data_IF_891057778155
#
_entry.id   IF_891057778155
#
_cell.length_a   1.000
_cell.length_b   1.000
_cell.length_c   1.000
_cell.angle_alpha   90.00
_cell.angle_beta   90.00
_cell.angle_gamma   90.00
#
_symmetry.space_group_name_H-M   'P 1'
#
loop_
_entity.id
_entity.type
_entity.pdbx_description
1 polymer ?
#
# COMPACT_ATOMS: atom_id res chain seq x y z
N UNK A 1 -47.11 8.85 33.05
CA UNK A 1 -48.30 8.12 33.05
C UNK A 1 -47.69 7.64 31.78
N UNK A 2 -47.27 6.34 31.40
CA UNK A 2 -46.40 5.86 30.04
C UNK A 2 -47.96 5.10 29.30
N UNK A 3 -47.94 5.29 27.96
CA UNK A 3 -48.43 3.78 27.17
C UNK A 3 -48.46 4.18 26.18
N UNK A 4 -47.12 3.81 25.34
CA UNK A 4 -47.05 2.82 24.11
C UNK A 4 -47.74 2.66 23.55
N UNK A 5 -46.87 3.63 22.26
CA UNK A 5 -47.14 3.06 20.45
C UNK A 5 -46.14 1.85 19.96
N UNK A 6 -46.53 0.95 20.61
CA UNK A 6 -45.59 0.03 20.13
C UNK A 6 -46.14 -0.54 18.91
N UNK A 7 -45.83 0.10 17.70
CA UNK A 7 -46.13 -0.92 16.51
C UNK A 7 -45.13 -2.09 16.02
N UNK A 8 -45.12 -2.87 15.97
CA UNK A 8 -44.13 -4.07 15.29
C UNK A 8 -43.63 -3.22 13.79
N UNK A 9 -42.44 -2.53 14.72
CA UNK A 9 -41.74 -2.07 13.05
C UNK A 9 -41.47 -3.55 12.51
N UNK A 10 -41.85 -3.41 11.04
CA UNK A 10 -41.45 -4.49 10.30
C UNK A 10 -40.28 -5.00 10.61
N UNK A 11 -39.80 -6.28 11.07
CA UNK A 11 -38.29 -7.25 10.65
C UNK A 11 -38.24 -7.04 8.91
N UNK A 12 -37.87 -5.87 8.81
CA UNK A 12 -36.97 -6.13 7.56
C UNK A 12 -36.06 -6.84 7.50
N UNK A 13 -36.71 -8.20 7.00
CA UNK A 13 -36.12 -9.67 7.44
C UNK A 13 -34.66 -9.34 6.05
N UNK A 14 -33.45 -9.51 6.16
CA UNK A 14 -32.66 -9.23 5.22
C UNK A 14 -32.52 -10.02 3.91
N UNK A 15 -33.59 -11.08 3.46
CA UNK A 15 -34.00 -11.56 2.50
C UNK A 15 -34.32 -10.30 1.45
N UNK A 16 -35.84 -9.96 2.16
CA UNK A 16 -36.18 -9.11 1.81
C UNK A 16 -35.31 -7.28 0.93
N UNK A 17 -34.65 -7.14 1.66
CA UNK A 17 -33.69 -6.30 1.46
C UNK A 17 -32.79 -6.39 0.18
N UNK A 18 -32.04 -7.83 0.27
CA UNK A 18 -31.55 -8.70 -0.89
C UNK A 18 -32.28 -8.55 -2.05
N UNK A 19 -33.87 -9.34 -2.02
CA UNK A 19 -34.36 -9.39 -3.35
C UNK A 19 -34.59 -7.24 -3.96
N UNK A 20 -34.83 -6.52 -3.25
CA UNK A 20 -34.87 -5.68 -3.90
C UNK A 20 -33.27 -5.02 -4.66
N UNK A 21 -32.34 -5.37 -3.88
CA UNK A 21 -31.02 -4.99 -4.47
C UNK A 21 -30.61 -5.76 -5.67
N UNK A 22 -30.76 -6.91 -5.59
CA UNK A 22 -30.87 -7.79 -6.89
C UNK A 22 -31.67 -7.51 -8.08
N UNK A 23 -32.91 -6.40 -7.70
CA UNK A 23 -34.07 -6.09 -9.13
C UNK A 23 -33.38 -4.11 -9.00
N UNK A 24 -32.47 -3.73 -9.41
CA UNK A 24 -32.33 -2.62 -9.88
C UNK A 24 -32.59 -1.34 -8.54
N UNK A 25 -33.43 -1.87 -7.65
CA UNK A 25 -34.16 -0.70 -6.87
C UNK A 25 -34.25 -1.12 -5.71
N UNK A 26 -33.46 0.31 -5.05
CA UNK A 26 -33.34 0.58 -3.65
C UNK A 26 -34.68 1.03 -2.93
N UNK A 27 -35.58 0.32 -2.35
CA UNK A 27 -36.49 0.91 -1.63
C UNK A 27 -36.13 0.65 -0.75
N UNK A 28 -35.84 2.84 -0.24
CA UNK A 28 -35.71 2.94 1.51
C UNK A 28 -37.33 3.34 1.90
N UNK A 29 -37.65 2.40 2.70
CA UNK A 29 -38.70 2.46 3.48
C UNK A 29 -38.47 3.06 4.68
N UNK A 30 -37.50 3.57 4.80
CA UNK A 30 -36.97 4.15 5.94
C UNK A 30 -36.96 5.59 5.71
N UNK A 31 -38.01 6.62 6.53
CA UNK A 31 -38.00 7.97 6.73
C UNK A 31 -36.67 8.20 7.74
N UNK A 32 -35.74 7.68 8.19
CA UNK A 32 -34.39 8.02 9.17
C UNK A 32 -33.54 8.78 8.12
N UNK A 33 -33.07 10.10 8.36
CA UNK A 33 -31.90 10.12 7.54
C UNK A 33 -30.78 9.84 7.55
N UNK A 34 -29.95 9.15 8.95
CA UNK A 34 -29.36 8.24 8.84
C UNK A 34 -28.94 7.14 8.44
N UNK A 35 -30.19 6.12 8.15
CA UNK A 35 -29.90 5.31 7.06
C UNK A 35 -29.61 5.69 5.53
N UNK A 36 -30.05 6.42 5.38
CA UNK A 36 -29.55 7.01 3.50
C UNK A 36 -28.27 7.57 3.62
N UNK A 37 -27.58 8.27 4.98
CA UNK A 37 -26.37 8.50 4.84
C UNK A 37 -25.22 7.48 5.05
N UNK A 38 -26.00 6.37 5.80
CA UNK A 38 -25.47 4.66 5.74
C UNK A 38 -24.66 4.10 4.77
N UNK A 39 -25.59 3.82 3.91
CA UNK A 39 -26.28 3.45 2.60
C UNK A 39 -25.61 4.04 1.51
N UNK A 40 -25.39 5.66 1.45
CA UNK A 40 -24.57 6.11 0.81
C UNK A 40 -23.15 5.97 0.89
N UNK A 41 -22.93 6.06 2.27
CA UNK A 41 -21.61 6.16 2.47
C UNK A 41 -20.79 4.73 2.02
N UNK A 42 -21.63 3.64 2.24
CA UNK A 42 -21.23 2.21 2.11
C UNK A 42 -21.09 2.21 0.76
N UNK A 43 -21.74 2.25 -0.27
CA UNK A 43 -21.90 2.84 -1.63
C UNK A 43 -21.00 3.08 -2.00
N UNK A 44 -20.40 4.63 -1.61
CA UNK A 44 -19.46 5.05 -1.90
C UNK A 44 -18.01 4.54 -1.73
N UNK A 45 -17.51 4.02 -0.88
CA UNK A 45 -16.81 2.97 -0.25
C UNK A 45 -16.59 1.87 -1.47
N UNK A 46 -17.60 1.36 -1.80
CA UNK A 46 -17.71 0.48 -2.48
C UNK A 46 -17.49 0.85 -4.54
N UNK A 47 -17.73 1.88 -4.36
CA UNK A 47 -17.35 2.35 -5.52
C UNK A 47 -15.78 2.62 -5.82
N UNK A 48 -14.96 3.32 -4.51
CA UNK A 48 -13.81 3.59 -4.43
C UNK A 48 -13.11 2.02 -4.63
N UNK A 49 -13.46 1.41 -3.73
CA UNK A 49 -12.66 0.29 -3.97
C UNK A 49 -12.35 -0.72 -5.20
N UNK A 50 -13.98 -0.32 -6.45
CA UNK A 50 -13.03 -0.76 -7.40
C UNK A 50 -12.78 0.28 -8.42
N UNK A 51 -12.24 1.24 -7.95
CA UNK A 51 -11.18 2.06 -8.64
C UNK A 51 -9.62 1.43 -8.48
N UNK A 52 -9.76 1.35 -6.42
CA UNK A 52 -8.15 0.73 -5.98
C UNK A 52 -7.81 -1.19 -6.95
N UNK A 53 -8.68 -1.38 -7.19
CA UNK A 53 -8.92 -2.90 -7.26
C UNK A 53 -7.76 -3.24 -8.71
N UNK A 54 -8.15 -2.66 -9.98
CA UNK A 54 -7.37 -2.51 -11.20
C UNK A 54 -5.91 -2.13 -11.02
N UNK A 55 -5.81 -0.90 -9.62
CA UNK A 55 -4.29 -0.22 -9.47
C UNK A 55 -3.42 -1.95 -8.60
N UNK A 56 -4.07 -2.57 -8.17
CA UNK A 56 -2.97 -3.35 -7.17
C UNK A 56 -2.83 -4.88 -7.72
N UNK A 57 -4.10 -5.08 -9.08
CA UNK A 57 -3.58 -6.18 -10.18
C UNK A 57 -2.87 -5.83 -11.02
N UNK A 58 -2.78 -4.00 -11.53
CA UNK A 58 -1.49 -4.05 -12.16
C UNK A 58 -0.14 -4.18 -11.27
N UNK A 59 -0.13 -3.20 -10.14
CA UNK A 59 0.96 -3.68 -9.31
C UNK A 59 1.89 -4.95 -9.40
N UNK A 60 0.59 -6.04 -8.78
CA UNK A 60 0.73 -7.92 -8.82
C UNK A 60 1.26 -8.27 -10.57
N UNK A 61 0.14 -7.65 -11.48
CA UNK A 61 1.07 -8.08 -12.80
C UNK A 61 2.75 -7.80 -12.79
N UNK A 62 2.93 -6.75 -12.63
CA UNK A 62 4.35 -6.35 -12.45
C UNK A 62 5.12 -7.33 -11.63
N UNK A 63 4.50 -7.42 -10.69
CA UNK A 63 5.76 -8.31 -8.99
C UNK A 63 5.93 -9.92 -8.98
N UNK A 64 4.42 -10.47 -9.74
CA UNK A 64 4.94 -11.62 -9.72
C UNK A 64 6.08 -12.58 -10.73
N UNK A 65 5.86 -11.70 -11.88
CA UNK A 65 7.05 -12.41 -12.43
C UNK A 65 8.31 -12.11 -11.75
N UNK A 66 8.84 -11.42 -11.32
CA UNK A 66 9.94 -11.25 -10.39
C UNK A 66 10.72 -11.90 -9.79
N UNK A 67 10.11 -13.16 -8.91
CA UNK A 67 10.67 -13.88 -8.40
C UNK A 67 11.15 -14.67 -9.00
N UNK A 68 10.40 -14.93 -10.02
CA UNK A 68 10.64 -16.38 -11.22
C UNK A 68 11.68 -16.09 -12.18
N UNK A 69 11.85 -14.66 -12.20
CA UNK A 69 12.95 -14.39 -13.39
C UNK A 69 14.33 -14.52 -12.08
N UNK A 70 14.16 -13.98 -10.50
CA UNK A 70 15.12 -13.96 -10.18
C UNK A 70 15.54 -15.21 -9.35
N UNK A 71 14.80 -16.27 -9.26
CA UNK A 71 15.14 -17.61 -8.99
C UNK A 71 15.52 -18.61 -10.01
N UNK A 72 15.14 -18.09 -11.66
CA UNK A 72 15.45 -18.96 -13.25
C UNK A 72 16.95 -18.58 -13.24
N UNK A 73 17.07 -17.00 -13.28
CA UNK A 73 18.50 -16.33 -14.27
C UNK A 73 19.27 -15.46 -13.09
N UNK A 74 19.12 -15.33 -12.02
CA UNK A 74 19.86 -14.98 -10.35
C UNK A 74 19.71 -13.76 -10.76
N UNK A 75 19.03 -13.26 -12.13
CA UNK A 75 19.36 -11.42 -11.86
C UNK A 75 17.97 -11.19 -12.43
N UNK A 76 17.09 -10.00 -12.14
CA UNK A 76 15.79 -9.73 -12.60
C UNK A 76 16.32 -8.28 -13.41
N UNK A 77 15.70 -8.25 -14.32
CA UNK A 77 16.05 -6.96 -15.43
C UNK A 77 14.92 -5.60 -15.45
N UNK A 78 15.14 -5.49 -13.85
CA UNK A 78 14.45 -3.91 -13.76
C UNK A 78 15.65 -3.00 -13.28
N UNK A 79 15.16 -2.05 -13.06
CA UNK A 79 16.00 -0.72 -12.70
C UNK A 79 15.60 -0.39 -11.67
N UNK A 80 16.62 0.11 -10.88
CA UNK A 80 16.22 0.63 -9.22
C UNK A 80 15.00 1.90 -9.43
N UNK A 81 15.22 2.73 -10.60
CA UNK A 81 14.16 3.70 -10.75
C UNK A 81 13.08 2.97 -10.90
N UNK A 82 13.02 2.14 -11.53
CA UNK A 82 11.43 1.11 -11.95
C UNK A 82 10.83 1.03 -10.27
N UNK A 83 11.96 -0.44 -9.66
CA UNK A 83 11.71 -0.39 -8.14
C UNK A 83 10.93 0.78 -6.88
N UNK A 84 11.79 1.93 -7.36
CA UNK A 84 11.55 3.09 -6.94
C UNK A 84 10.24 3.87 -7.29
N UNK A 85 9.91 3.47 -7.99
CA UNK A 85 8.38 3.95 -8.66
C UNK A 85 7.32 3.12 -8.44
N UNK A 86 7.70 1.49 -8.65
CA UNK A 86 6.51 0.50 -7.95
C UNK A 86 6.24 0.66 -6.65
N UNK A 87 7.05 0.92 -5.50
CA UNK A 87 7.15 1.18 -4.11
C UNK A 87 6.11 2.95 -3.58
N UNK A 88 6.60 3.28 -4.65
CA UNK A 88 5.75 4.59 -4.90
C UNK A 88 4.43 4.63 -4.80
N UNK A 89 3.98 3.91 -6.12
CA UNK A 89 2.30 3.60 -6.42
C UNK A 89 2.13 2.44 -5.39
N UNK A 90 2.90 1.78 -4.52
CA UNK A 90 1.94 0.60 -3.90
C UNK A 90 1.45 1.67 -2.44
N UNK A 91 2.42 2.70 -2.10
CA UNK A 91 2.69 3.78 -0.88
C UNK A 91 1.23 4.03 -0.84
N UNK A 92 0.99 5.23 -2.44
CA UNK A 92 -0.36 5.94 -2.58
C UNK A 92 -1.52 4.65 -2.57
N UNK A 93 -1.26 3.75 -2.95
CA UNK A 93 -2.48 2.58 -3.24
C UNK A 93 -2.95 2.45 -1.39
N UNK A 94 -2.04 1.85 -0.53
CA UNK A 94 -2.33 1.70 1.01
C UNK A 94 -2.51 2.85 1.44
N UNK A 95 -2.12 4.21 1.43
CA UNK A 95 -3.10 5.38 1.83
C UNK A 95 -4.26 5.31 1.87
N UNK A 96 -4.56 4.99 0.37
CA UNK A 96 -6.16 5.39 -0.40
C UNK A 96 -6.59 4.29 0.28
N UNK A 97 -6.35 2.89 0.40
CA UNK A 97 -7.33 2.01 1.02
C UNK A 97 -7.26 1.97 2.85
N UNK A 98 -6.34 2.66 3.02
CA UNK A 98 -6.82 3.02 4.60
C UNK A 98 -7.62 4.33 5.05
N UNK A 99 -7.83 5.30 4.26
CA UNK A 99 -9.06 6.46 4.19
C UNK A 99 -10.24 5.62 3.62
N UNK A 100 -10.88 4.25 3.32
CA UNK A 100 -11.37 4.03 3.31
C UNK A 100 -12.12 3.47 4.58
N UNK A 101 -11.19 2.95 5.34
CA UNK A 101 -11.57 2.25 6.63
C UNK A 101 -11.90 3.17 7.84
N UNK A 102 -11.76 4.90 7.74
CA UNK A 102 -12.14 5.56 8.54
C UNK A 102 -13.23 5.96 8.54
N UNK A 103 -13.85 5.29 10.18
CA UNK A 103 -15.46 5.66 10.25
C UNK A 103 -15.99 7.05 10.52
N UNK A 104 -16.92 7.07 9.71
CA UNK A 104 -17.46 8.84 9.56
C UNK A 104 -17.45 9.34 10.74
N UNK A 105 -17.14 10.66 11.05
CA UNK A 105 -17.28 11.71 12.51
C UNK A 105 -19.13 11.63 13.28
N UNK A 106 -19.71 11.19 12.05
CA UNK A 106 -21.00 10.81 12.25
C UNK A 106 -21.84 9.76 13.30
N UNK A 107 -21.01 8.72 13.42
CA UNK A 107 -21.57 7.63 14.06
C UNK A 107 -20.88 7.64 15.96
N UNK A 108 -20.37 8.95 15.83
CA UNK A 108 -19.55 9.26 17.17
C UNK A 108 -21.06 10.13 18.02
N UNK A 109 -21.88 10.42 17.08
CA UNK A 109 -23.28 11.42 17.63
C UNK A 109 -24.63 10.53 18.02
N UNK A 110 -24.30 9.43 17.53
CA UNK A 110 -25.48 8.08 17.57
C UNK A 110 -25.04 6.60 17.78
N UNK A 111 -24.56 6.57 19.00
CA UNK A 111 -24.52 5.08 19.36
C UNK A 111 -25.42 4.10 18.81
N UNK A 112 -26.69 4.24 19.18
CA UNK A 112 -27.62 3.26 18.62
C UNK A 112 -27.60 2.60 17.30
N UNK A 113 -26.65 3.39 16.32
CA UNK A 113 -26.85 3.36 14.81
C UNK A 113 -25.54 2.30 14.50
N UNK A 114 -24.76 2.03 15.63
CA UNK A 114 -23.33 0.82 15.27
C UNK A 114 -23.99 -0.51 15.40
N UNK A 115 -24.66 -0.67 15.73
CA UNK A 115 -25.99 -1.92 15.54
C UNK A 115 -25.77 -2.15 14.33
N UNK A 116 -26.71 -1.44 13.91
CA UNK A 116 -27.40 -1.38 11.95
C UNK A 116 -25.78 -0.94 10.82
N UNK A 117 -24.92 -0.18 11.28
CA UNK A 117 -23.76 0.17 10.78
C UNK A 117 -22.70 -1.24 10.18
N UNK A 118 -22.95 -2.04 11.29
CA UNK A 118 -21.77 -2.87 11.36
C UNK A 118 -22.77 -4.51 10.93
N UNK A 119 -24.10 -4.45 10.29
CA UNK A 119 -24.82 -5.33 9.72
C UNK A 119 -24.74 -4.94 7.99
N UNK A 120 -24.73 -3.56 8.14
CA UNK A 120 -24.45 -2.81 6.63
C UNK A 120 -22.67 -3.06 6.49
N UNK A 121 -22.08 -3.05 6.88
CA UNK A 121 -20.64 -2.91 6.88
C UNK A 121 -20.63 -4.83 6.65
N UNK A 122 -21.06 -6.04 6.79
CA UNK A 122 -20.98 -7.11 6.62
C UNK A 122 -21.86 -7.68 5.13
N UNK A 123 -22.48 -6.95 5.46
CA UNK A 123 -23.48 -6.91 3.89
C UNK A 123 -22.53 -6.76 2.88
N UNK A 124 -22.11 -5.50 2.46
CA UNK A 124 -21.16 -5.05 1.54
C UNK A 124 -19.67 -5.79 0.98
N UNK A 125 -19.44 -6.52 2.57
CA UNK A 125 -17.79 -7.30 2.12
C UNK A 125 -16.92 -6.50 2.32
N UNK A 126 -17.27 -5.01 2.28
CA UNK A 126 -15.24 -4.61 2.45
C UNK A 126 -14.58 -4.54 3.05
N UNK A 127 -15.20 -4.49 4.18
CA UNK A 127 -13.59 -5.47 5.27
C UNK A 127 -13.00 -6.01 4.61
N UNK A 128 -13.64 -7.52 4.12
CA UNK A 128 -12.94 -8.51 3.45
C UNK A 128 -12.16 -7.96 2.21
N UNK A 129 -12.82 -7.58 1.33
CA UNK A 129 -12.17 -6.80 -0.02
C UNK A 129 -10.92 -6.03 0.58
N UNK A 130 -10.98 -5.17 1.26
CA UNK A 130 -9.92 -4.73 2.25
C UNK A 130 -9.04 -5.34 2.35
N UNK A 131 -9.21 -6.52 3.52
CA UNK A 131 -7.96 -7.29 4.04
C UNK A 131 -7.36 -8.18 2.90
N UNK A 132 -8.11 -8.46 1.86
CA UNK A 132 -7.72 -9.12 0.68
C UNK A 132 -6.38 -8.44 -0.28
N UNK A 133 -6.97 -6.88 -0.42
CA UNK A 133 -6.10 -6.01 -1.52
C UNK A 133 -4.85 -5.44 -0.23
N UNK A 134 -4.93 -5.59 0.80
CA UNK A 134 -3.76 -4.97 1.80
C UNK A 134 -3.07 -6.57 2.10
N UNK A 135 -3.29 -7.32 2.20
CA UNK A 135 -2.57 -8.88 1.98
C UNK A 135 -1.61 -8.95 0.56
N UNK A 136 -2.19 -8.45 -0.54
CA UNK A 136 -1.86 -8.71 -1.78
C UNK A 136 -0.75 -7.13 -1.97
N UNK A 137 -0.77 -6.17 -1.81
CA UNK A 137 -0.01 -5.21 -1.47
C UNK A 137 1.35 -5.59 -0.50
N UNK A 138 1.27 -6.14 0.83
CA UNK A 138 1.80 -6.79 1.31
C UNK A 138 3.15 -7.47 0.71
N UNK A 139 2.42 -8.48 0.08
CA UNK A 139 3.38 -9.68 -0.79
C UNK A 139 3.95 -8.68 -2.15
N UNK A 140 3.23 -8.07 -2.57
CA UNK A 140 4.13 -7.49 -3.93
C UNK A 140 5.35 -6.54 -2.83
N UNK A 141 5.10 -5.64 -1.65
CA UNK A 141 6.25 -5.04 -1.09
C UNK A 141 7.35 -5.58 -0.55
N UNK A 142 7.24 -7.23 0.19
CA UNK A 142 8.23 -8.05 0.20
C UNK A 142 8.88 -8.27 -0.94
N UNK A 143 8.72 -8.52 -2.13
CA UNK A 143 9.23 -8.96 -3.33
C UNK A 143 10.03 -7.03 -4.13
N UNK A 144 9.20 -6.17 -3.84
CA UNK A 144 9.69 -4.98 -4.46
C UNK A 144 11.04 -4.54 -3.16
N UNK A 145 11.17 -5.20 -2.05
CA UNK A 145 11.86 -4.51 -0.73
C UNK A 145 13.69 -5.60 -0.91
N UNK A 146 12.97 -6.95 -1.56
CA UNK A 146 14.37 -8.03 -1.55
C UNK A 146 14.69 -7.59 -2.84
N UNK A 147 14.38 -7.07 -3.98
CA UNK A 147 14.67 -6.20 -5.01
C UNK A 147 15.17 -5.19 -4.90
N UNK A 148 15.31 -3.91 -3.86
CA UNK A 148 15.46 -2.80 -3.43
C UNK A 148 17.46 -3.04 -2.50
N UNK A 149 16.75 -4.03 -1.63
CA UNK A 149 18.22 -4.41 -0.97
C UNK A 149 18.88 -4.65 -2.04
N UNK A 150 18.96 -5.36 -2.98
CA UNK A 150 19.87 -5.59 -3.73
C UNK A 150 20.78 -4.59 -4.93
N UNK A 151 20.05 -3.63 -4.71
CA UNK A 151 20.59 -2.41 -5.37
C UNK A 151 21.41 -1.49 -4.38
N UNK A 152 20.93 -1.68 -3.22
CA UNK A 152 21.66 -1.06 -1.91
C UNK A 152 22.85 -1.12 -1.76
N UNK A 153 23.04 -2.64 -1.61
CA UNK A 153 24.37 -3.06 -1.95
C UNK A 153 25.57 -2.88 -2.81
N UNK A 154 25.16 -2.80 -4.12
CA UNK A 154 25.95 -2.42 -4.94
C UNK A 154 26.14 -0.55 -4.85
N UNK A 155 25.46 0.17 -4.09
CA UNK A 155 25.76 1.37 -4.01
C UNK A 155 27.03 1.55 -2.70
N UNK A 156 26.73 0.20 -1.63
CA UNK A 156 28.08 0.00 -0.98
C UNK A 156 29.44 -0.32 -1.22
N UNK A 157 29.20 -0.91 -2.28
CA UNK A 157 30.49 -1.39 -3.40
C UNK A 157 30.86 -0.38 -3.82
N UNK A 158 30.67 0.35 -4.18
CA UNK A 158 31.03 1.73 -5.60
C UNK A 158 31.87 2.68 -4.16
N UNK A 159 31.14 2.94 -2.89
CA UNK A 159 31.72 4.00 -1.91
C UNK A 159 33.46 2.92 -1.53
N UNK A 160 33.48 1.49 -1.41
CA UNK A 160 33.97 1.19 -0.81
C UNK A 160 35.52 1.01 -1.71
N UNK A 161 34.74 1.18 -3.37
CA UNK A 161 36.33 1.32 -4.28
C UNK A 161 36.64 2.56 -4.11
N UNK A 162 35.51 3.50 -4.11
CA UNK A 162 36.26 5.17 -3.85
C UNK A 162 37.27 4.92 -3.25
N UNK A 163 36.91 4.47 -1.68
CA UNK A 163 38.37 4.75 -0.99
C UNK A 163 39.25 3.68 -0.75
N UNK A 164 38.80 2.85 -1.79
CA UNK A 164 40.60 2.05 -2.30
C UNK A 164 40.65 2.94 -2.89
N UNK A 165 40.55 3.92 -4.06
CA UNK A 165 41.10 4.90 -5.16
C UNK A 165 41.36 5.96 -4.59
N UNK A 166 41.20 6.42 -3.27
CA UNK A 166 41.38 6.94 -2.30
C UNK A 166 42.72 7.38 -2.27
N UNK A 167 43.46 5.70 -1.37
CA UNK A 167 44.37 5.64 -0.41
C UNK A 167 45.43 5.14 -1.50
N UNK A 168 45.09 4.58 -2.42
CA UNK A 168 46.19 4.59 -3.84
C UNK A 168 46.72 6.09 -4.22
N UNK A 169 45.85 6.72 -4.10
CA UNK A 169 46.10 8.26 -5.06
C UNK A 169 46.79 8.96 -3.64
N UNK A 170 46.14 8.54 -2.55
CA UNK A 170 47.54 9.25 -0.94
C UNK A 170 48.62 8.88 -1.23
N UNK A 171 48.62 7.16 -1.37
CA UNK A 171 50.03 6.78 -1.26
C UNK A 171 50.94 7.04 -2.40
N UNK A 172 50.32 7.52 -4.08
CA UNK A 172 51.72 7.31 -5.09
C UNK A 172 52.18 9.07 -4.88
N UNK A 173 51.12 9.99 -4.59
CA UNK A 173 51.70 11.19 -4.20
C UNK A 173 52.67 11.44 -3.03
N UNK A 174 52.69 10.61 -1.65
CA UNK A 174 53.49 10.62 -1.02
C UNK A 174 54.73 9.96 -1.21
N UNK A 175 54.75 8.80 -1.94
CA UNK A 175 55.70 8.01 -2.74
C UNK A 175 56.40 9.26 -4.19
N UNK A 176 55.55 9.83 -4.92
CA UNK A 176 56.64 10.92 -5.55
C UNK A 176 57.02 12.00 -4.82
N UNK A 177 56.61 12.65 -3.84
CA UNK A 177 57.53 13.71 -2.73
C UNK A 177 58.24 12.44 -2.13
N UNK A 178 58.10 11.80 -2.23
CA UNK A 178 59.94 10.97 -1.38
C UNK A 178 60.49 10.90 -2.39
N UNK A 179 60.56 10.33 -3.22
CA UNK A 179 61.52 10.06 -4.51
C UNK A 179 61.91 11.62 -4.90
N UNK A 180 60.71 12.40 -5.14
CA UNK A 180 61.67 13.81 -5.66
C UNK A 180 63.09 14.60 -4.41
N UNK A 181 62.16 14.30 -3.03
CA UNK A 181 63.34 14.38 -1.75
C UNK A 181 64.47 13.46 -2.07
N UNK A 182 64.53 12.30 -2.23
CA UNK A 182 65.86 11.64 -2.21
C UNK A 182 66.76 11.91 -3.67
N UNK A 183 65.99 12.05 -4.82
CA UNK A 183 66.91 12.76 -5.82
C UNK A 183 67.62 13.93 -5.69
N UNK A 184 66.76 14.79 -4.93
CA UNK A 184 67.38 16.15 -4.73
C UNK A 184 68.58 15.94 -3.25
N UNK A 185 68.82 14.87 -2.41
CA UNK A 185 69.99 14.55 -1.47
C UNK A 185 70.79 14.00 -2.44
N UNK A 186 70.61 12.89 -3.30
CA UNK A 186 71.68 12.45 -3.77
C UNK A 186 72.40 13.25 -4.95
N UNK A 187 72.09 14.42 -5.32
CA UNK A 187 72.40 15.07 -6.24
C UNK A 187 74.01 16.32 -5.18
N UNK A 188 73.66 16.28 -4.54
CA UNK A 188 74.22 16.81 -3.17
C UNK A 188 75.72 16.23 -2.59
N UNK A 189 76.01 15.36 -3.23
CA UNK A 189 76.99 14.35 -3.16
C UNK A 189 78.26 14.35 -3.91
#
# INVERSE_FOLDING_TARGET
GDSSCSGPVPELTNELFLDGLQRDHILLQSELPAHKEAISHALAQNAKLDVLEPIVDELLGISRPLPKQLSSKGHARITAKAVNKAKGKLFLCRMNLRDLLDEPDYFWDFPWFYRYYGILRADYSIEQRVIFLEDQLSAVQEILDMLGDQFAADHNMRLEWIVIWLIIAAVVIAGIELYTQIMRLGAHK
#
